data_IF_135718668765
#
_entry.id   IF_135718668765
#
_cell.length_a   1.000
_cell.length_b   1.000
_cell.length_c   1.000
_cell.angle_alpha   90.00
_cell.angle_beta   90.00
_cell.angle_gamma   90.00
#
_symmetry.space_group_name_H-M   'P 1'
#
loop_
_entity.id
_entity.type
_entity.pdbx_description
1 polymer ?
#
# COMPACT_ATOMS: atom_id res chain seq x y z
N UNK A 1 -5.30 25.53 -35.04
CA UNK A 1 -5.82 25.71 -34.02
C UNK A 1 -4.97 25.49 -32.50
N UNK A 2 -5.07 26.24 -31.64
CA UNK A 2 -3.98 26.22 -30.53
C UNK A 2 -4.59 25.47 -29.26
N UNK A 3 -4.88 24.36 -29.09
CA UNK A 3 -5.55 24.15 -28.18
C UNK A 3 -4.96 24.50 -26.27
N UNK A 4 -5.27 25.53 -25.67
CA UNK A 4 -4.50 25.73 -24.55
C UNK A 4 -4.88 25.04 -23.35
N UNK A 5 -5.84 23.99 -23.29
CA UNK A 5 -6.75 23.29 -22.45
C UNK A 5 -6.85 21.69 -22.66
N UNK A 6 -6.64 21.20 -21.78
CA UNK A 6 -6.32 19.76 -21.60
C UNK A 6 -7.18 18.85 -20.56
N UNK A 7 -7.05 17.32 -20.55
CA UNK A 7 -8.00 16.81 -19.19
C UNK A 7 -7.48 15.36 -19.57
N UNK A 8 -6.89 14.86 -18.37
CA UNK A 8 -6.48 12.90 -18.20
C UNK A 8 -5.39 13.05 -18.14
N UNK A 9 -4.73 14.32 -17.85
CA UNK A 9 -3.12 13.89 -17.57
C UNK A 9 -3.09 13.23 -15.96
N UNK A 10 -2.29 12.28 -15.79
CA UNK A 10 -2.36 11.65 -14.75
C UNK A 10 -0.90 11.17 -14.02
N UNK A 11 -1.22 11.76 -13.04
CA UNK A 11 0.09 11.83 -12.04
C UNK A 11 0.08 10.62 -11.27
N UNK A 12 1.30 9.56 -10.73
CA UNK A 12 0.94 7.63 -9.55
C UNK A 12 2.27 8.37 -8.59
N UNK A 13 1.66 8.32 -7.54
CA UNK A 13 2.57 8.63 -6.26
C UNK A 13 2.52 7.49 -5.55
N UNK A 14 4.01 6.46 -5.69
CA UNK A 14 4.19 5.34 -4.70
C UNK A 14 3.91 5.72 -3.17
N UNK A 15 2.93 5.28 -2.18
CA UNK A 15 3.67 5.44 -0.69
C UNK A 15 3.92 4.16 -0.26
N UNK A 16 4.92 3.65 -0.27
CA UNK A 16 5.58 2.46 -0.46
C UNK A 16 5.15 0.80 0.26
N UNK A 17 5.19 -0.01 0.97
CA UNK A 17 4.84 -1.16 1.36
C UNK A 17 4.21 -1.08 2.06
N UNK A 18 2.75 -1.57 2.46
CA UNK A 18 1.92 -2.07 4.15
C UNK A 18 1.81 -3.23 4.31
N UNK A 19 1.79 -4.17 3.77
CA UNK A 19 1.65 -5.28 4.35
C UNK A 19 1.37 -6.64 3.17
N UNK A 20 2.09 -8.04 3.57
CA UNK A 20 1.68 -8.85 3.03
C UNK A 20 -0.10 -9.25 2.90
N UNK A 21 0.21 -9.17 1.42
CA UNK A 21 -1.13 -9.63 1.08
C UNK A 21 -1.25 -10.61 -0.09
N UNK A 22 -2.45 -12.02 0.14
CA UNK A 22 -2.33 -13.06 -0.60
C UNK A 22 -2.80 -12.68 -1.96
N UNK A 23 -2.43 -12.71 -3.16
CA UNK A 23 -3.35 -12.05 -4.40
C UNK A 23 -3.89 -13.10 -5.26
N UNK A 24 -5.04 -13.37 -5.52
CA UNK A 24 -5.80 -14.19 -6.21
C UNK A 24 -5.45 -14.33 -7.25
N UNK A 25 -5.25 -13.28 -8.42
CA UNK A 25 -4.99 -13.08 -9.99
C UNK A 25 -3.16 -13.88 -9.97
N UNK A 26 -2.41 -13.90 -9.38
CA UNK A 26 -0.88 -14.38 -9.08
C UNK A 26 -0.58 -15.64 -8.72
N UNK A 27 -1.74 -15.91 -7.45
CA UNK A 27 -1.40 -16.72 -6.38
C UNK A 27 -0.41 -16.77 -5.77
N UNK A 28 0.33 -15.60 -5.53
CA UNK A 28 1.47 -15.23 -4.32
C UNK A 28 1.27 -14.23 -3.03
N UNK A 29 1.78 -14.29 -2.53
CA UNK A 29 2.31 -13.51 -1.07
C UNK A 29 3.03 -12.76 -0.44
N UNK A 30 2.75 -10.97 -0.98
CA UNK A 30 3.71 -10.39 -1.07
C UNK A 30 3.47 -9.57 -0.57
N UNK A 31 4.26 -7.92 0.12
CA UNK A 31 3.99 -6.69 0.52
C UNK A 31 3.65 -6.33 -0.87
N UNK A 32 2.07 -5.78 -0.52
CA UNK A 32 1.35 -5.13 -1.58
C UNK A 32 1.93 -3.27 -0.83
N UNK A 33 1.82 -2.69 -2.46
CA UNK A 33 2.35 -1.26 -2.23
C UNK A 33 1.01 -0.02 -2.46
N UNK A 34 1.19 1.03 -1.82
CA UNK A 34 0.12 1.95 -1.95
C UNK A 34 0.82 2.67 -2.72
N UNK A 35 -0.34 3.26 -3.80
CA UNK A 35 -0.47 3.88 -4.80
C UNK A 35 -1.49 5.27 -4.94
N UNK A 36 -1.34 6.40 -5.00
CA UNK A 36 -2.67 7.42 -5.27
C UNK A 36 -2.43 7.82 -6.66
N UNK A 37 -3.25 7.63 -7.67
CA UNK A 37 -3.11 8.41 -8.31
C UNK A 37 -4.40 9.63 -8.75
N UNK A 38 -3.77 10.61 -9.43
CA UNK A 38 -4.09 11.87 -9.40
C UNK A 38 -4.70 12.59 -11.29
N UNK A 39 -5.88 12.59 -11.64
CA UNK A 39 -6.02 13.04 -13.00
C UNK A 39 -6.48 14.53 -12.78
N UNK A 40 -5.53 15.20 -13.61
CA UNK A 40 -5.53 16.38 -13.85
C UNK A 40 -5.82 17.30 -15.14
N UNK A 41 -6.86 18.62 -14.57
CA UNK A 41 -6.95 19.27 -15.73
C UNK A 41 -5.66 19.83 -15.87
N UNK A 42 -5.43 20.15 -17.34
CA UNK A 42 -3.83 20.71 -17.68
C UNK A 42 -4.25 22.16 -18.48
N UNK A 43 -3.32 23.21 -18.36
CA UNK A 43 -3.69 24.69 -19.19
C UNK A 43 -2.49 25.50 -19.18
N UNK A 44 -2.01 25.11 -20.88
CA UNK A 44 -1.13 25.49 -21.35
C UNK A 44 -0.01 23.94 -21.21
N UNK A 45 -0.83 22.80 -21.57
CA UNK A 45 -0.01 21.54 -21.13
C UNK A 45 0.56 21.38 -19.65
N UNK A 46 0.49 22.68 -18.36
CA UNK A 46 0.87 22.37 -17.11
C UNK A 46 -0.48 22.05 -16.73
N UNK A 47 -0.21 21.12 -15.52
CA UNK A 47 -0.85 20.14 -14.55
C UNK A 47 -1.66 21.40 -13.72
N UNK A 48 -2.98 21.56 -13.67
CA UNK A 48 -3.17 22.90 -12.69
C UNK A 48 -3.95 22.01 -11.66
N UNK A 49 -5.04 21.94 -11.89
CA UNK A 49 -6.15 21.27 -10.96
C UNK A 49 -6.26 19.94 -10.96
N UNK A 50 -6.04 19.20 -9.74
CA UNK A 50 -6.57 17.97 -9.97
C UNK A 50 -8.25 17.87 -9.55
N UNK A 51 -8.79 16.80 -10.36
CA UNK A 51 -10.18 17.11 -10.84
C UNK A 51 -10.69 15.35 -10.18
N UNK A 52 -9.49 14.82 -9.89
CA UNK A 52 -9.63 13.04 -9.70
C UNK A 52 -9.11 12.31 -8.84
N UNK A 53 -8.77 11.81 -7.58
CA UNK A 53 -8.13 11.32 -6.92
C UNK A 53 -8.45 9.46 -7.31
N UNK A 54 -7.40 8.93 -6.80
CA UNK A 54 -7.83 7.37 -6.88
C UNK A 54 -7.22 7.02 -5.84
N UNK A 55 -7.25 6.12 -4.92
CA UNK A 55 -6.52 5.76 -4.05
C UNK A 55 -6.46 4.08 -4.27
N UNK A 56 -5.12 3.54 -4.59
CA UNK A 56 -5.15 2.01 -4.89
C UNK A 56 -4.24 1.48 -3.84
N UNK A 57 -4.33 -0.05 -3.79
CA UNK A 57 -2.99 -1.12 -3.21
C UNK A 57 -3.21 -1.98 -4.50
N UNK A 58 -1.77 -2.41 -4.60
CA UNK A 58 -1.00 -3.26 -6.24
C UNK A 58 -0.37 -3.97 -6.00
N UNK A 59 -1.02 -5.38 -5.63
CA UNK A 59 0.36 -6.37 -5.80
C UNK A 59 1.65 -6.54 -7.01
N UNK A 60 2.65 -6.35 -6.41
CA UNK A 60 4.07 -5.80 -7.03
C UNK A 60 4.26 -6.97 -8.35
N UNK A 61 3.61 -8.08 -7.96
CA UNK A 61 3.91 -8.76 -9.19
C UNK A 61 2.86 -8.87 -10.91
N UNK A 62 1.89 -8.29 -10.69
CA UNK A 62 0.65 -8.77 -11.59
C UNK A 62 -0.03 -7.45 -11.43
N UNK A 63 0.10 -6.29 -10.81
CA UNK A 63 -0.07 -5.30 -10.99
C UNK A 63 -1.43 -5.06 -10.57
N UNK A 64 -2.05 -6.06 -10.76
CA UNK A 64 -4.09 -6.24 -9.79
C UNK A 64 -4.01 -5.47 -8.73
N UNK A 65 -5.12 -4.65 -8.14
CA UNK A 65 -4.65 -3.69 -7.47
C UNK A 65 -6.56 -3.36 -7.16
N UNK A 66 -6.40 -3.23 -5.34
CA UNK A 66 -7.93 -2.85 -5.14
C UNK A 66 -7.85 -1.02 -4.93
N UNK A 67 -9.38 -0.66 -5.14
CA UNK A 67 -9.36 0.97 -5.06
C UNK A 67 -9.24 1.01 -3.11
N UNK A 68 -9.42 2.25 -2.54
CA UNK A 68 -9.25 2.03 -1.24
C UNK A 68 -10.48 3.80 -1.02
N UNK A 69 -11.09 3.16 -0.40
CA UNK A 69 -11.75 4.53 0.33
C UNK A 69 -10.74 5.27 1.24
N UNK A 70 -11.14 6.68 1.29
CA UNK A 70 -9.97 7.59 1.81
C UNK A 70 -9.82 7.55 3.26
N UNK A 71 -10.25 7.18 3.96
CA UNK A 71 -10.08 6.78 5.36
C UNK A 71 -9.03 5.43 5.72
N UNK A 72 -9.49 4.66 4.79
CA UNK A 72 -8.83 3.45 5.00
C UNK A 72 -7.21 3.33 4.64
N UNK A 73 -7.18 4.72 3.34
CA UNK A 73 -6.14 4.71 2.19
C UNK A 73 -5.40 6.22 3.82
N UNK A 74 -5.90 6.47 4.55
CA UNK A 74 -4.87 7.44 5.30
C UNK A 74 -4.31 6.49 6.74
N UNK A 75 -5.17 5.61 6.58
CA UNK A 75 -4.53 4.42 8.02
C UNK A 75 -3.37 3.47 6.98
N UNK A 76 -3.60 2.93 6.03
CA UNK A 76 -2.43 2.11 5.40
C UNK A 76 -1.30 3.08 5.22
N UNK A 77 -1.43 4.24 4.68
CA UNK A 77 -0.43 5.54 4.25
C UNK A 77 0.47 5.74 5.39
N UNK A 78 -0.09 5.38 6.81
CA UNK A 78 0.78 5.72 7.64
C UNK A 78 1.36 4.42 7.79
N UNK A 79 0.95 3.41 7.70
CA UNK A 79 1.92 2.40 7.89
C UNK A 79 2.84 2.08 6.96
N UNK A 80 2.47 2.38 5.46
CA UNK A 80 3.09 2.40 4.60
C UNK A 80 4.48 3.52 4.92
N UNK A 81 4.40 4.61 5.76
CA UNK A 81 5.60 5.62 5.71
C UNK A 81 6.47 5.01 6.92
N UNK A 82 5.80 4.24 8.35
CA UNK A 82 6.63 3.67 9.27
C UNK A 82 7.26 2.33 8.34
N UNK A 83 6.78 1.76 7.60
CA UNK A 83 8.07 0.63 6.70
C UNK A 83 8.51 1.45 5.52
N UNK A 84 8.50 2.55 5.14
CA UNK A 84 9.92 3.23 4.50
C UNK A 84 10.51 3.76 5.52
N UNK A 85 10.05 4.39 6.61
CA UNK A 85 11.05 4.84 7.36
C UNK A 85 12.09 3.60 8.11
N UNK A 86 11.31 2.53 8.23
CA UNK A 86 12.86 1.45 8.28
C UNK A 86 13.45 0.47 7.22
N UNK A 87 13.00 0.86 5.81
CA UNK A 87 13.26 0.51 4.85
C UNK A 87 14.61 1.47 4.50
N UNK A 88 14.73 2.58 4.92
CA UNK A 88 15.54 3.77 4.68
C UNK A 88 16.21 3.59 5.84
N UNK A 89 16.23 2.69 7.21
CA UNK A 89 17.23 2.74 8.17
C UNK A 89 16.98 4.19 8.98
N UNK A 90 15.85 4.90 8.38
CA UNK A 90 16.11 6.16 9.80
C UNK A 90 15.12 5.47 11.12
N UNK A 91 14.67 4.51 11.38
CA UNK A 91 14.08 3.75 12.78
C UNK A 91 14.52 2.20 12.78
N UNK A 92 14.48 2.27 14.03
CA UNK A 92 14.94 0.77 14.33
C UNK A 92 13.82 -0.54 14.24
N UNK A 93 14.71 -1.44 14.43
CA UNK A 93 12.97 -2.60 14.16
C UNK A 93 12.24 -2.47 15.30
N UNK A 94 12.76 -2.19 16.82
CA UNK A 94 12.07 -2.15 17.70
C UNK A 94 10.97 -1.01 17.84
N UNK A 95 11.34 0.36 16.79
CA UNK A 95 11.11 1.70 17.16
C UNK A 95 9.73 1.33 16.14
N UNK A 96 10.09 0.98 15.18
CA UNK A 96 8.97 0.38 13.83
C UNK A 96 7.86 -0.37 14.62
N UNK A 97 8.15 -1.23 15.72
CA UNK A 97 7.08 -2.01 15.85
C UNK A 97 6.02 -1.35 16.99
N UNK A 98 6.56 -0.73 18.12
CA UNK A 98 6.16 0.39 18.61
C UNK A 98 4.78 1.40 18.11
N UNK A 99 5.38 2.17 16.90
CA UNK A 99 4.78 2.68 16.08
C UNK A 99 4.06 2.19 15.35
N UNK A 100 3.93 0.81 15.03
CA UNK A 100 2.55 0.35 14.33
C UNK A 100 1.95 -0.62 15.39
N UNK A 101 2.24 -0.79 16.57
CA UNK A 101 1.10 -1.09 17.88
C UNK A 101 0.38 0.56 17.99
N UNK A 102 0.90 1.61 18.31
CA UNK A 102 0.16 2.59 18.51
C UNK A 102 -0.88 2.88 17.23
N UNK A 103 -0.47 2.96 15.61
CA UNK A 103 -1.51 2.74 14.57
C UNK A 103 -2.61 1.83 14.77
N UNK A 104 -2.17 0.61 15.61
CA UNK A 104 -3.33 -0.11 15.51
C UNK A 104 -4.16 0.08 16.59
N UNK A 105 -3.53 0.74 17.55
CA UNK A 105 -4.79 0.75 18.76
C UNK A 105 -5.77 2.13 18.04
N UNK A 106 -5.45 3.13 17.41
CA UNK A 106 -5.66 4.05 17.57
C UNK A 106 -6.94 4.03 16.15
N UNK A 107 -6.54 3.23 15.11
CA UNK A 107 -7.28 2.46 14.15
C UNK A 107 -8.85 1.83 15.01
N UNK A 108 -9.79 2.39 15.58
CA UNK A 108 -10.61 1.29 16.45
C UNK A 108 -11.20 1.03 15.16
N UNK A 109 -11.49 -0.54 15.68
CA UNK A 109 -11.99 -1.69 14.85
C UNK A 109 -12.85 -1.15 13.97
N UNK A 110 -12.68 -1.28 12.83
CA UNK A 110 -13.82 -1.39 11.15
C UNK A 110 -13.17 -2.34 10.05
N UNK A 111 -13.83 -3.61 10.31
CA UNK A 111 -14.14 -4.35 9.39
C UNK A 111 -15.08 -4.09 9.42
N UNK A 112 -15.27 -3.15 7.85
CA UNK A 112 -16.19 -2.98 7.09
C UNK A 112 -16.09 -4.18 5.93
N UNK A 113 -16.90 -5.36 6.24
CA UNK A 113 -17.37 -6.26 5.89
C UNK A 113 -17.62 -6.15 4.06
N UNK A 114 -16.43 -6.38 3.51
CA UNK A 114 -16.63 -6.56 1.79
C UNK A 114 -15.39 -6.88 1.22
N UNK A 115 -14.31 -6.56 1.78
CA UNK A 115 -13.14 -7.32 1.31
C UNK A 115 -12.23 -7.95 1.72
N UNK A 116 -11.68 -8.83 1.48
CA UNK A 116 -11.14 -10.05 2.18
C UNK A 116 -9.42 -9.86 2.23
N UNK A 117 -9.15 -8.72 2.54
CA UNK A 117 -7.90 -7.85 2.50
C UNK A 117 -7.37 -7.77 3.87
N UNK A 118 -6.94 -8.62 4.36
CA UNK A 118 -6.47 -9.08 5.64
C UNK A 118 -5.03 -9.09 5.48
N UNK A 119 -3.71 -8.72 5.92
CA UNK A 119 -2.39 -8.50 5.67
C UNK A 119 -2.11 -9.54 7.08
N UNK A 120 -0.93 -10.23 6.58
CA UNK A 120 -0.40 -11.22 7.01
C UNK A 120 0.55 -10.10 8.24
N UNK A 121 0.68 -10.00 9.37
CA UNK A 121 1.42 -9.53 10.30
C UNK A 121 2.95 -9.90 10.13
N UNK A 122 3.68 -9.28 10.75
CA UNK A 122 5.23 -9.26 10.27
C UNK A 122 5.60 -10.87 11.08
N UNK A 123 5.14 -10.99 12.51
CA UNK A 123 5.03 -12.11 13.23
C UNK A 123 4.44 -13.36 12.56
N UNK A 124 3.25 -13.20 12.06
CA UNK A 124 3.10 -14.39 11.31
C UNK A 124 3.56 -14.83 10.00
N UNK A 125 4.58 -13.47 9.87
CA UNK A 125 5.49 -13.89 8.42
C UNK A 125 6.62 -14.49 8.80
N UNK A 126 6.93 -14.27 9.71
CA UNK A 126 8.24 -14.77 10.66
C UNK A 126 8.17 -16.37 10.60
N UNK A 127 7.02 -16.84 11.55
CA UNK A 127 6.64 -17.89 11.68
C UNK A 127 6.04 -18.56 10.45
N UNK A 128 5.61 -18.36 9.34
CA UNK A 128 5.31 -18.98 7.68
C UNK A 128 7.11 -19.26 7.32
N UNK A 129 7.79 -18.37 7.50
CA UNK A 129 9.05 -18.13 7.19
C UNK A 129 10.15 -19.42 7.82
N UNK A 130 9.96 -19.49 9.08
CA UNK A 130 10.30 -20.85 9.89
C UNK A 130 9.96 -21.83 9.54
N UNK A 131 8.55 -21.80 9.12
CA UNK A 131 8.24 -23.25 8.65
C UNK A 131 8.53 -23.47 7.36
N UNK A 132 8.38 -22.73 6.65
CA UNK A 132 9.26 -23.18 5.17
C UNK A 132 10.48 -23.69 4.98
N UNK A 133 11.54 -22.89 6.04
CA UNK A 133 12.76 -23.34 6.35
C UNK A 133 13.05 -24.52 6.82
N UNK A 134 12.38 -24.85 7.84
CA UNK A 134 12.14 -26.53 7.99
C UNK A 134 11.48 -27.50 7.15
N UNK A 135 10.84 -26.72 6.18
CA UNK A 135 10.31 -28.10 5.45
C UNK A 135 11.32 -28.23 3.94
N UNK A 136 12.02 -27.18 4.03
CA UNK A 136 13.43 -26.91 3.17
C UNK A 136 14.31 -28.09 3.64
N UNK A 137 14.57 -28.43 4.93
CA UNK A 137 15.73 -29.03 5.22
C UNK A 137 15.30 -30.76 5.68
N UNK A 138 14.25 -30.75 5.76
CA UNK A 138 12.96 -32.21 5.48
C UNK A 138 12.84 -33.08 4.29
N UNK A 139 13.54 -32.56 3.26
CA UNK A 139 13.77 -32.69 1.90
C UNK A 139 15.00 -32.74 1.36
#
# INVERSE_FOLDING_TARGET
>A
MLFIFGWGHQTVKNHGPVGVYHCEHCNNDKYWTLYSRRTWFTLFFIPVIPYKTENMLLCPICNHGVKLDALKFNELRQVAQCNMDLINKKITQEQHGQILAGIASSTGKSPNEGDNFAGKTETQINYINQMKELEKQKG
#
